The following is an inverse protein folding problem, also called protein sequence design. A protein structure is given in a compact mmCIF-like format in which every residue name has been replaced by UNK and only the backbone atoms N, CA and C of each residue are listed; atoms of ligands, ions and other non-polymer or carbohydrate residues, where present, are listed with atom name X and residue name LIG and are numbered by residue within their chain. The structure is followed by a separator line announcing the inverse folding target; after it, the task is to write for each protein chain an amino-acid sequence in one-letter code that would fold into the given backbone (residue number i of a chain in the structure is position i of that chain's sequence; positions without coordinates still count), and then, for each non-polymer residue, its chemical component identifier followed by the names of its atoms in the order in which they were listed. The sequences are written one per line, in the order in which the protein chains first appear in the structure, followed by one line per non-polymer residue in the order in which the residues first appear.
data_IF_423521438598
#
_entry.id   IF_423521438598
#
_cell.length_a   1.000
_cell.length_b   1.000
_cell.length_c   1.000
_cell.angle_alpha   90.00
_cell.angle_beta   90.00
_cell.angle_gamma   90.00
#
_symmetry.space_group_name_H-M   'P 1'
#
loop_
_entity.id
_entity.type
_entity.pdbx_description
1 polymer ?
#
# COMPACT_ATOMS: atom_id res chain seq x y z
N UNK A 1 17.88 35.24 -37.76
CA UNK A 1 18.47 33.44 -36.88
C UNK A 1 18.00 33.81 -35.60
N UNK A 2 18.91 34.91 -34.83
CA UNK A 2 18.52 35.44 -33.45
C UNK A 2 16.86 35.89 -33.37
N UNK A 3 16.16 35.96 -33.99
CA UNK A 3 14.80 36.34 -33.33
C UNK A 3 13.97 35.03 -33.96
N UNK A 4 14.06 34.38 -34.63
CA UNK A 4 13.55 32.62 -33.97
C UNK A 4 13.70 32.08 -32.57
N UNK A 5 15.16 31.83 -32.18
CA UNK A 5 15.18 31.42 -30.80
C UNK A 5 14.61 32.19 -29.81
N UNK A 6 14.63 33.11 -30.12
CA UNK A 6 14.41 34.42 -28.83
C UNK A 6 12.90 34.01 -28.50
N UNK A 7 12.05 33.78 -29.78
CA UNK A 7 10.17 33.69 -29.40
C UNK A 7 10.29 32.58 -29.20
N UNK A 8 11.13 31.64 -29.49
CA UNK A 8 10.36 29.62 -29.19
C UNK A 8 11.15 29.82 -27.81
N UNK A 9 12.33 30.48 -27.41
CA UNK A 9 11.99 30.41 -25.93
C UNK A 9 11.69 31.09 -25.19
N UNK A 10 11.56 32.32 -25.32
CA UNK A 10 9.76 32.80 -24.24
C UNK A 10 8.49 31.87 -24.68
N UNK A 11 8.45 31.60 -25.86
CA UNK A 11 6.99 30.76 -25.63
C UNK A 11 7.11 29.45 -24.89
N UNK A 12 8.83 28.76 -24.66
CA UNK A 12 8.70 27.69 -23.72
C UNK A 12 8.85 27.80 -22.41
N UNK A 13 9.25 29.34 -22.04
CA UNK A 13 9.42 29.67 -21.19
C UNK A 13 7.53 30.15 -20.18
N UNK A 14 7.25 30.85 -20.90
CA UNK A 14 5.59 31.04 -20.72
C UNK A 14 4.66 29.57 -20.43
N UNK A 15 5.09 28.38 -21.58
CA UNK A 15 4.19 27.27 -21.30
C UNK A 15 4.76 26.56 -20.00
N UNK A 16 5.78 26.67 -19.59
CA UNK A 16 6.22 25.68 -18.30
C UNK A 16 5.83 27.01 -16.87
N UNK A 17 6.10 28.11 -16.89
CA UNK A 17 5.52 29.05 -15.91
C UNK A 17 3.99 28.89 -16.04
N UNK A 18 3.12 28.79 -16.84
CA UNK A 18 1.62 27.83 -16.86
C UNK A 18 1.59 26.91 -16.75
N UNK A 19 2.45 25.98 -16.43
CA UNK A 19 1.99 24.81 -16.46
C UNK A 19 2.28 24.28 -14.79
N UNK A 20 3.95 25.42 -14.34
CA UNK A 20 3.95 25.62 -12.73
C UNK A 20 2.77 26.32 -12.06
N UNK A 21 2.60 27.14 -12.37
CA UNK A 21 1.12 27.87 -11.77
C UNK A 21 0.10 26.93 -11.63
N UNK A 22 -0.17 26.59 -12.96
CA UNK A 22 -1.55 25.50 -12.43
C UNK A 22 -1.23 24.29 -11.89
N UNK A 23 0.01 23.83 -11.44
CA UNK A 23 0.43 22.92 -10.39
C UNK A 23 0.10 23.02 -9.11
N UNK A 24 0.64 24.77 -9.43
CA UNK A 24 0.49 25.08 -8.01
C UNK A 24 -0.81 25.47 -7.30
N UNK A 25 -1.85 26.32 -7.94
CA UNK A 25 -3.22 25.83 -7.71
C UNK A 25 -4.00 25.16 -7.70
N UNK A 26 -3.80 24.42 -8.19
CA UNK A 26 -4.12 22.77 -7.83
C UNK A 26 -3.93 21.96 -6.83
N UNK A 27 -2.39 22.32 -6.56
CA UNK A 27 -2.07 21.85 -5.13
C UNK A 27 -2.75 22.73 -3.49
N UNK A 28 -2.64 24.16 -3.87
CA UNK A 28 -3.53 24.96 -2.67
C UNK A 28 -5.10 25.07 -2.64
N UNK A 29 -5.84 24.50 -3.63
CA UNK A 29 -7.27 24.12 -4.29
C UNK A 29 -7.44 22.67 -3.40
N UNK A 30 -6.32 21.62 -3.45
CA UNK A 30 -6.45 20.32 -3.02
C UNK A 30 -5.90 20.49 -0.97
N UNK A 31 -5.28 21.40 -1.12
CA UNK A 31 -4.57 21.66 0.58
C UNK A 31 -5.89 22.06 1.18
N UNK A 32 -6.35 23.75 0.43
CA UNK A 32 -7.65 24.28 1.08
C UNK A 32 -8.63 23.18 1.85
N UNK A 33 -9.03 22.44 0.20
CA UNK A 33 -10.31 21.37 0.38
C UNK A 33 -10.24 20.12 1.56
N UNK A 34 -8.82 19.49 2.01
CA UNK A 34 -8.31 18.78 2.64
C UNK A 34 -8.63 19.90 4.13
N UNK A 35 -7.51 20.56 4.63
CA UNK A 35 -7.33 21.65 5.61
C UNK A 35 -9.43 22.03 6.18
N UNK A 36 -10.66 21.93 4.89
CA UNK A 36 -11.59 22.29 5.33
C UNK A 36 -12.15 20.50 5.99
N UNK A 37 -12.26 19.38 5.34
CA UNK A 37 -12.13 18.28 5.86
C UNK A 37 -11.54 18.15 7.26
N UNK A 38 -10.67 18.19 7.41
CA UNK A 38 -9.49 18.30 8.56
C UNK A 38 -10.32 19.01 9.87
N UNK A 39 -11.19 19.93 9.39
CA UNK A 39 -11.47 20.95 10.78
C UNK A 39 -12.68 20.06 11.09
N UNK A 40 -13.58 18.88 10.73
CA UNK A 40 -14.46 18.16 10.89
C UNK A 40 -14.33 17.02 12.12
N UNK A 41 -14.42 17.12 13.25
CA UNK A 41 -14.11 15.96 14.22
C UNK A 41 -14.52 14.54 13.50
N UNK A 42 -15.59 14.55 12.64
CA UNK A 42 -16.08 13.08 12.81
C UNK A 42 -15.54 12.31 11.16
N UNK A 43 -14.20 13.57 10.72
CA UNK A 43 -13.69 13.10 9.60
C UNK A 43 -12.87 12.14 9.79
N UNK A 44 -12.35 11.09 9.41
CA UNK A 44 -11.36 10.18 9.01
C UNK A 44 -10.46 10.10 7.79
N UNK A 45 -9.38 10.79 7.77
CA UNK A 45 -8.16 10.66 6.86
C UNK A 45 -7.93 9.33 6.57
N UNK A 46 -8.07 8.23 7.43
CA UNK A 46 -7.72 7.37 6.76
C UNK A 46 -9.02 6.38 5.91
N UNK A 47 -10.07 6.69 5.75
CA UNK A 47 -10.98 6.62 4.90
C UNK A 47 -11.06 7.07 3.70
N UNK A 48 -10.03 8.21 3.67
CA UNK A 48 -9.82 9.08 2.67
C UNK A 48 -8.58 8.27 1.63
N UNK A 49 -7.43 7.71 2.52
CA UNK A 49 -6.38 7.23 1.70
C UNK A 49 -6.35 6.09 1.57
N UNK A 50 -6.84 4.86 2.39
CA UNK A 50 -6.78 3.52 2.56
C UNK A 50 -7.84 2.78 2.05
N UNK A 51 -7.44 1.72 1.54
CA UNK A 51 -8.89 0.87 0.64
C UNK A 51 -9.10 -0.52 2.04
N UNK A 52 -9.93 -0.19 2.22
CA UNK A 52 -9.96 -1.38 3.40
C UNK A 52 -10.34 -3.17 2.15
N UNK A 53 -8.88 -3.53 2.45
CA UNK A 53 -8.86 -5.12 1.82
C UNK A 53 -10.47 -6.24 2.38
N UNK A 54 -10.54 -6.30 3.21
CA UNK A 54 -11.11 -7.10 4.37
C UNK A 54 -12.38 -7.02 3.86
N UNK A 55 -12.69 -5.67 3.83
CA UNK A 55 -14.16 -5.21 3.67
C UNK A 55 -14.53 -5.23 2.25
N UNK A 56 -13.33 -5.53 0.95
CA UNK A 56 -13.76 -5.78 -0.16
C UNK A 56 -13.80 -7.80 -0.27
N UNK A 57 -13.22 -8.12 0.52
CA UNK A 57 -13.18 -9.63 1.23
C UNK A 57 -14.48 -10.09 1.42
N UNK A 58 -15.01 -9.15 2.42
CA UNK A 58 -16.48 -9.31 2.74
C UNK A 58 -17.54 -9.00 1.74
N UNK A 59 -17.66 -8.53 0.90
CA UNK A 59 -18.50 -8.11 -0.01
C UNK A 59 -17.83 -8.87 -1.64
N UNK A 60 -17.26 -10.38 -1.27
CA UNK A 60 -17.18 -10.89 -2.47
C UNK A 60 -16.56 -9.97 -3.97
N UNK A 61 -15.32 -9.02 -3.28
CA UNK A 61 -14.84 -8.47 -4.60
C UNK A 61 -13.41 -9.40 -5.01
N UNK A 62 -13.19 -9.83 -4.12
CA UNK A 62 -11.43 -10.20 -4.46
C UNK A 62 -11.99 -11.70 -4.89
N UNK A 63 -11.20 -11.56 -6.12
CA UNK A 63 -10.75 -13.40 -6.60
C UNK A 63 -10.18 -14.17 -5.82
N UNK A 64 -10.66 -15.67 -5.69
CA UNK A 64 -9.86 -16.66 -5.22
C UNK A 64 -8.19 -17.10 -5.19
N UNK A 65 -7.89 -16.95 -4.11
CA UNK A 65 -6.36 -17.57 -4.32
C UNK A 65 -6.42 -18.63 -4.21
N UNK A 66 -4.79 -19.11 -5.14
CA UNK A 66 -4.38 -20.76 -5.31
C UNK A 66 -2.96 -20.62 -5.43
N UNK A 67 -2.65 -21.88 -4.62
CA UNK A 67 -1.21 -22.07 -4.66
C UNK A 67 -0.44 -21.11 -4.00
N UNK A 68 -1.13 -20.28 -2.63
CA UNK A 68 -0.12 -19.41 -1.97
C UNK A 68 -0.40 -19.71 0.00
N UNK A 69 -0.76 -21.19 -0.30
CA UNK A 69 -1.44 -21.16 1.21
C UNK A 69 0.19 -21.30 1.72
N UNK A 70 0.90 -22.03 2.11
CA UNK A 70 2.53 -21.39 2.39
C UNK A 70 2.51 -20.30 3.04
N UNK A 71 2.61 -19.21 1.87
CA UNK A 71 3.07 -17.95 2.05
C UNK A 71 2.09 -17.69 3.04
N UNK A 72 0.56 -17.25 3.00
CA UNK A 72 -0.26 -16.74 3.40
C UNK A 72 0.07 -17.31 5.19
N UNK A 73 0.18 -18.50 5.32
CA UNK A 73 0.11 -19.06 6.50
C UNK A 73 1.49 -18.74 7.46
N UNK A 74 2.74 -18.36 6.79
CA UNK A 74 3.98 -17.92 6.90
C UNK A 74 3.55 -16.56 7.29
N UNK A 75 2.87 -15.92 6.80
CA UNK A 75 2.44 -14.26 7.29
C UNK A 75 1.40 -14.20 8.13
N UNK A 76 0.86 -14.81 8.22
CA UNK A 76 -0.19 -15.57 9.53
C UNK A 76 0.22 -15.46 10.83
N UNK A 77 1.47 -16.41 10.31
CA UNK A 77 2.23 -16.76 12.14
C UNK A 77 2.90 -15.64 12.39
N UNK A 78 3.82 -14.90 11.11
CA UNK A 78 4.52 -13.62 11.31
C UNK A 78 3.70 -12.53 12.08
N UNK A 79 2.44 -12.21 11.67
CA UNK A 79 1.48 -10.93 12.73
C UNK A 79 0.93 -11.28 13.21
N UNK A 80 0.66 -12.62 13.69
CA UNK A 80 0.25 -13.20 15.27
C UNK A 80 1.80 -13.13 16.44
N UNK A 81 3.13 -12.96 16.32
CA UNK A 81 3.90 -12.83 16.94
C UNK A 81 3.84 -11.70 17.89
N UNK A 82 4.59 -11.58 19.04
CA UNK A 82 4.83 -10.38 19.89
C UNK A 82 5.49 -9.82 19.54
N UNK A 83 6.73 -9.96 19.49
CA UNK A 83 7.90 -9.15 18.74
C UNK A 83 8.09 -9.18 17.01
N UNK A 84 8.76 -8.77 16.48
CA UNK A 84 8.93 -8.87 15.04
C UNK A 84 7.63 -9.48 14.24
N UNK A 85 6.16 -9.03 14.16
CA UNK A 85 4.92 -8.49 14.26
C UNK A 85 4.91 -8.13 12.64
N UNK A 86 5.95 -7.52 12.02
CA UNK A 86 5.32 -7.05 10.72
C UNK A 86 6.21 -7.85 9.57
N UNK A 87 6.07 -8.07 8.42
CA UNK A 87 6.22 -9.20 7.19
C UNK A 87 6.67 -8.20 5.88
N UNK A 88 7.62 -8.44 5.17
CA UNK A 88 7.59 -8.03 3.34
C UNK A 88 7.38 -9.35 2.73
N UNK A 89 6.80 -8.87 2.06
CA UNK A 89 6.90 -9.99 0.78
C UNK A 89 7.97 -9.44 0.04
N UNK A 90 8.65 -10.30 -0.30
CA UNK A 90 10.55 -10.12 -1.41
C UNK A 90 9.97 -10.99 -2.47
N UNK A 91 9.53 -10.78 -3.62
CA UNK A 91 9.63 -11.35 -5.20
C UNK A 91 9.36 -10.69 -6.30
N UNK A 92 9.61 -10.94 -7.89
CA UNK A 92 9.47 -9.83 -8.61
C UNK A 92 8.28 -9.72 -9.12
N UNK A 93 8.56 -8.69 -9.73
CA UNK A 93 7.10 -7.93 -10.59
C UNK A 93 5.95 -9.14 -11.11
N UNK A 94 4.94 -9.09 -10.66
CA UNK A 94 3.72 -10.08 -11.00
C UNK A 94 3.67 -11.34 -10.33
N UNK A 95 4.67 -11.87 -9.61
CA UNK A 95 4.93 -12.86 -8.86
C UNK A 95 3.55 -13.20 -7.99
N UNK A 96 2.59 -12.55 -7.60
CA UNK A 96 1.31 -12.61 -6.63
C UNK A 96 1.69 -11.98 -5.36
N UNK A 97 2.49 -11.12 -5.25
CA UNK A 97 2.22 -10.80 -3.93
C UNK A 97 1.08 -9.79 -3.19
N UNK A 98 1.02 -9.12 -3.89
CA UNK A 98 -0.76 -8.91 -3.61
C UNK A 98 -2.01 -9.68 -2.86
N UNK A 99 -1.64 -10.77 -4.08
CA UNK A 99 -2.71 -12.20 -3.82
C UNK A 99 -2.71 -12.88 -2.75
N UNK A 100 -1.58 -12.79 -1.39
CA UNK A 100 -1.01 -13.59 -0.74
C UNK A 100 -2.04 -12.51 0.29
N UNK A 101 -2.10 -11.09 0.54
CA UNK A 101 -2.90 -10.37 1.25
C UNK A 101 -4.20 -10.08 0.85
N UNK A 102 -4.76 -10.74 -0.25
CA UNK A 102 -5.88 -10.80 -0.26
C UNK A 102 -6.45 -11.96 0.08
N UNK A 103 -5.73 -13.30 -0.08
CA UNK A 103 -5.86 -14.56 0.94
C UNK A 103 -5.97 -14.18 2.08
N UNK A 104 -5.13 -13.62 3.22
CA UNK A 104 -5.21 -13.11 4.23
C UNK A 104 -6.48 -12.49 4.91
N UNK A 105 -6.99 -11.25 3.70
CA UNK A 105 -7.99 -10.91 3.89
C UNK A 105 -9.07 -11.48 3.77
N UNK A 106 -9.55 -12.44 2.88
CA UNK A 106 -10.43 -13.53 2.78
C UNK A 106 -10.69 -14.44 4.32
N UNK A 107 -9.64 -14.99 4.87
CA UNK A 107 -9.30 -15.63 5.47
C UNK A 107 -9.72 -14.84 6.99
N UNK A 108 -9.49 -13.83 7.13
CA UNK A 108 -9.36 -12.89 8.34
C UNK A 108 -11.15 -12.29 8.26
N UNK A 109 -11.79 -12.25 6.59
CA UNK A 109 -13.40 -12.01 6.84
C UNK A 109 -13.90 -13.60 6.91
N UNK A 110 -13.76 -14.69 6.85
CA UNK A 110 -14.33 -15.61 7.17
C UNK A 110 -13.86 -16.09 8.50
N UNK A 111 -13.38 -15.57 9.34
CA UNK A 111 -12.67 -16.00 10.99
C UNK A 111 -12.19 -17.44 10.36
N UNK A 112 -11.29 -17.41 9.61
CA UNK A 112 -10.62 -18.95 9.81
C UNK A 112 -9.36 -18.73 10.51
N UNK A 113 -8.55 -17.33 10.61
CA UNK A 113 -8.05 -17.31 11.46
C UNK A 113 -8.36 -16.17 13.12
N UNK A 114 -7.97 -17.27 14.16
CA UNK A 114 -8.56 -16.86 15.55
C UNK A 114 -7.96 -15.34 16.12
N UNK A 115 -6.58 -15.66 15.54
CA UNK A 115 -5.37 -14.75 16.07
C UNK A 115 -5.38 -13.32 15.87
N UNK A 116 -6.22 -13.00 14.66
CA UNK A 116 -6.55 -11.86 13.75
C UNK A 116 -7.63 -11.48 13.83
N UNK A 117 -8.77 -12.33 14.19
CA UNK A 117 -10.06 -12.36 14.59
C UNK A 117 -10.34 -10.49 14.58
N UNK A 118 -11.50 -9.82 13.70
CA UNK A 118 -11.70 -8.34 13.95
C UNK A 118 -10.91 -7.69 13.22
N UNK A 119 -9.52 -8.21 12.62
CA UNK A 119 -8.81 -6.85 12.44
C UNK A 119 -9.24 -6.76 10.75
N UNK A 120 -8.70 -5.65 10.31
CA UNK A 120 -8.56 -5.06 8.75
C UNK A 120 -7.46 -4.51 8.02
N UNK A 121 -7.39 -5.27 7.27
CA UNK A 121 -6.09 -4.88 5.90
C UNK A 121 -6.34 -4.03 5.46
N UNK A 122 -6.15 -2.69 5.98
CA UNK A 122 -6.11 -1.29 4.98
C UNK A 122 -4.95 -1.30 4.02
N UNK A 123 -5.00 -1.24 3.11
CA UNK A 123 -4.25 -0.83 1.85
C UNK A 123 -3.86 0.61 1.14
N UNK A 124 -2.60 1.37 1.85
CA UNK A 124 -2.03 2.49 1.37
C UNK A 124 -1.71 2.87 -0.09
N UNK A 125 -1.79 3.32 -0.98
CA UNK A 125 -0.54 4.03 -1.76
C UNK A 125 0.37 4.94 -1.24
N UNK A 126 1.96 4.38 -0.90
CA UNK A 126 2.55 5.32 -0.69
C UNK A 126 2.61 7.01 -1.09
N UNK A 127 2.62 6.83 -2.66
CA UNK A 127 2.53 8.39 -3.36
C UNK A 127 1.30 9.36 -2.82
N UNK A 128 0.22 8.40 -2.85
CA UNK A 128 -0.95 9.80 -2.34
C UNK A 128 -0.50 9.67 -1.05
N UNK A 129 -0.51 9.12 0.08
CA UNK A 129 -0.29 9.42 1.32
C UNK A 129 1.15 10.57 1.41
N UNK A 130 2.14 10.18 0.31
CA UNK A 130 3.49 11.71 0.38
C UNK A 130 2.95 12.78 -0.22
N UNK A 131 1.74 12.45 -1.43
CA UNK A 131 0.99 13.76 -2.19
C UNK A 131 0.25 14.72 -0.67
N UNK A 132 -0.26 13.89 0.26
CA UNK A 132 -1.24 14.01 0.66
C UNK A 132 -0.42 14.76 2.07
N UNK A 133 0.50 13.85 2.82
CA UNK A 133 1.20 14.43 3.73
C UNK A 133 2.15 15.56 3.46
N UNK A 134 2.92 16.04 1.81
CA UNK A 134 3.35 17.43 1.78
C UNK A 134 2.46 18.25 2.04
N UNK A 135 0.65 17.79 1.31
CA UNK A 135 -0.10 18.78 1.53
C UNK A 135 -0.53 19.23 2.88
N UNK A 136 -0.26 18.78 3.94
CA UNK A 136 -0.86 18.54 5.18
C UNK A 136 0.31 19.56 6.15
N UNK A 137 -0.81 20.52 6.42
CA UNK A 137 0.32 21.31 8.00
C UNK A 137 0.56 19.72 8.80
N UNK A 138 1.66 20.23 9.92
CA UNK A 138 2.04 18.93 10.90
C UNK A 138 0.84 18.94 11.81
N UNK A 139 0.00 19.41 11.73
CA UNK A 139 -1.91 18.97 12.37
C UNK A 139 -1.92 18.16 11.40
N UNK A 140 -2.10 17.53 10.25
CA UNK A 140 -2.51 16.81 9.52
C UNK A 140 -1.72 15.15 9.78
N UNK A 141 -0.38 15.52 10.00
CA UNK A 141 0.52 14.42 10.09
C UNK A 141 0.28 13.84 11.74
N UNK A 142 -0.09 14.69 12.34
CA UNK A 142 -0.47 14.33 13.67
C UNK A 142 -1.71 13.59 13.75
N UNK A 143 -2.86 13.93 13.42
CA UNK A 143 -4.08 13.55 13.34
C UNK A 143 -4.03 12.14 12.58
N UNK A 144 -2.86 12.10 11.59
CA UNK A 144 -2.72 10.80 10.90
C UNK A 144 -2.23 9.39 12.05
N UNK A 145 -1.36 9.94 12.75
CA UNK A 145 -1.13 9.47 13.66
C UNK A 145 -1.45 9.14 15.31
N UNK A 146 -2.58 10.12 14.88
CA UNK A 146 -3.58 9.71 16.22
C UNK A 146 -4.51 8.74 16.06
N UNK A 147 -5.56 8.96 14.52
CA UNK A 147 -6.26 8.15 13.83
C UNK A 147 -5.59 6.58 13.85
N UNK A 148 -4.45 6.42 13.82
CA UNK A 148 -3.91 5.08 13.45
C UNK A 148 -3.52 4.78 15.03
N UNK A 149 -3.41 5.28 15.88
CA UNK A 149 -3.10 4.68 17.15
C UNK A 149 -4.14 4.58 17.80
N UNK A 150 -5.31 4.76 17.31
CA UNK A 150 -7.32 4.75 17.78
C UNK A 150 -7.09 3.23 17.46
N UNK A 151 -7.15 3.12 16.31
CA UNK A 151 -7.75 2.47 15.63
C UNK A 151 -6.63 0.79 15.37
N UNK A 152 -6.79 0.02 16.62
CA UNK A 152 -5.90 -1.10 17.45
C UNK A 152 -6.05 -2.39 16.64
N UNK A 153 -7.00 -2.67 15.63
CA UNK A 153 -7.19 -3.70 14.93
C UNK A 153 -6.85 -3.48 13.50
N UNK A 154 -5.97 -2.60 13.03
CA UNK A 154 -5.76 -2.23 11.51
C UNK A 154 -4.19 -3.18 11.50
N UNK A 155 -4.02 -3.96 9.91
CA UNK A 155 -2.91 -4.40 9.07
C UNK A 155 -2.60 -3.90 8.31
N UNK A 156 -1.89 -2.72 8.18
CA UNK A 156 -1.11 -2.08 6.86
C UNK A 156 -0.59 -2.72 5.89
N UNK A 157 -1.58 -2.61 5.06
CA UNK A 157 -0.49 -3.37 3.53
C UNK A 157 0.02 -2.12 2.51
N UNK A 158 1.14 -2.10 3.12
CA UNK A 158 2.09 -0.98 1.70
C UNK A 158 2.95 -2.10 0.54
N UNK A 159 2.18 -1.35 -0.36
CA UNK A 159 3.11 -2.05 -1.81
C UNK A 159 3.81 -0.74 -2.28
N UNK A 160 4.77 -1.83 -2.54
CA UNK A 160 6.38 -0.66 -2.94
C UNK A 160 6.62 -0.26 -1.35
N UNK A 161 6.73 -0.95 -0.58
CA UNK A 161 7.55 -0.49 0.72
C UNK A 161 9.00 -0.02 1.13
N UNK A 162 9.46 -0.20 -0.03
CA UNK A 162 11.14 0.48 -0.68
C UNK A 162 11.34 1.68 -0.62
N UNK A 163 9.75 2.11 -1.31
CA UNK A 163 9.75 4.06 -1.01
C UNK A 163 9.52 4.34 0.24
N UNK A 164 9.21 3.60 1.06
CA UNK A 164 9.61 4.41 2.64
C UNK A 164 11.15 4.62 2.67
N UNK A 165 11.94 3.71 2.60
CA UNK A 165 13.24 4.33 2.21
C UNK A 165 13.72 5.31 1.22
N UNK A 166 13.32 5.80 0.63
CA UNK A 166 13.46 6.59 -0.48
C UNK A 166 13.23 7.95 0.06
N UNK A 167 12.22 7.68 1.21
CA UNK A 167 11.63 9.31 1.69
C UNK A 167 11.52 8.99 3.20
N UNK A 168 12.74 9.99 4.12
CA UNK A 168 13.17 9.90 4.63
C UNK A 168 12.14 10.37 6.19
N UNK A 169 11.37 11.44 5.33
CA UNK A 169 10.08 11.72 6.52
C UNK A 169 8.98 10.50 6.39
N UNK A 170 8.55 9.69 5.42
CA UNK A 170 8.08 8.69 5.93
C UNK A 170 8.28 7.82 6.78
N UNK A 171 9.24 6.98 6.60
CA UNK A 171 10.59 6.54 7.48
C UNK A 171 10.22 6.55 8.70
N UNK A 172 10.60 7.89 8.96
CA UNK A 172 10.61 8.53 10.72
C UNK A 172 9.45 8.80 11.21
N UNK A 173 7.97 8.63 10.26
CA UNK A 173 6.75 8.74 10.39
C UNK A 173 6.61 7.14 10.78
N UNK A 174 6.57 6.62 10.15
CA UNK A 174 6.31 4.93 10.50
C UNK A 174 7.16 4.06 11.85
N UNK A 175 8.32 4.98 12.00
CA UNK A 175 9.08 3.92 12.98
C UNK A 175 8.55 4.16 14.48
N UNK A 176 8.15 5.07 14.81
CA UNK A 176 7.21 5.37 16.29
C UNK A 176 6.14 4.50 16.26
N UNK A 177 4.97 3.92 15.34
CA UNK A 177 4.16 3.12 14.73
C UNK A 177 4.53 2.28 15.55
N UNK A 178 5.75 1.50 14.32
CA UNK A 178 6.35 0.11 14.69
C UNK A 178 6.68 -0.16 16.02
N UNK A 179 7.53 0.72 16.86
CA UNK A 179 8.15 0.63 18.39
C UNK A 179 7.33 -0.03 19.09
N UNK A 180 6.43 0.44 19.25
CA UNK A 180 4.88 0.48 20.02
C UNK A 180 4.39 -1.47 20.08
N UNK A 181 4.82 -2.16 18.95
CA UNK A 181 4.13 -3.58 19.08
C UNK A 181 2.62 -3.30 18.63
N UNK A 182 2.52 -2.44 18.88
CA UNK A 182 0.67 -2.02 18.68
C UNK A 182 -0.24 -2.48 17.07
N UNK A 183 0.90 -1.73 16.18
CA UNK A 183 0.92 -1.64 14.95
C UNK A 183 1.47 -2.91 13.68
N UNK A 184 1.04 -3.47 12.98
CA UNK A 184 1.23 -4.77 11.94
C UNK A 184 1.49 -3.99 10.73
N UNK A 185 2.44 -4.16 10.21
CA UNK A 185 2.25 -3.62 8.50
C UNK A 185 2.78 -5.67 7.80
N UNK A 186 2.38 -5.44 6.62
CA UNK A 186 3.10 -5.67 5.51
C UNK A 186 3.27 -5.25 4.51
N UNK A 187 4.49 -5.51 4.33
CA UNK A 187 5.42 -4.71 2.95
C UNK A 187 5.00 -6.15 1.92
N UNK A 188 5.18 -5.07 0.46
CA UNK A 188 5.95 -5.67 -0.15
C UNK A 188 6.85 -5.19 -0.88
N UNK A 189 7.46 -5.83 -1.98
CA UNK A 189 8.71 -4.93 -2.65
C UNK A 189 9.62 -5.93 -3.77
N UNK A 190 9.86 -5.57 -4.24
CA UNK A 190 11.46 -6.38 -4.82
C UNK A 190 12.40 -6.91 -4.06
N UNK A 191 13.54 -8.65 -3.83
CA UNK A 191 14.36 -8.10 -3.05
C UNK A 191 15.61 -7.03 -3.44
N UNK A 192 15.41 -6.59 -4.74
CA UNK A 192 16.64 -5.54 -5.25
C UNK A 192 16.33 -4.42 -4.52
N UNK A 193 15.19 -4.01 -4.85
CA UNK A 193 14.63 -2.64 -4.10
C UNK A 193 14.66 -2.60 -2.59
N UNK A 194 14.37 -3.59 -1.87
CA UNK A 194 14.58 -3.69 -0.73
C UNK A 194 15.91 -3.80 -0.12
N UNK A 195 16.78 -4.21 -0.83
CA UNK A 195 18.58 -4.42 -0.86
C UNK A 195 18.74 -3.00 -0.87
N UNK A 196 18.69 -2.18 -2.06
CA UNK A 196 19.07 -0.81 -2.17
C UNK A 196 18.58 0.07 -1.45
N UNK A 197 16.89 0.26 -1.16
CA UNK A 197 16.98 1.08 -0.30
C UNK A 197 16.34 0.91 1.16
N UNK A 198 16.20 0.14 1.40
CA UNK A 198 15.67 -0.51 2.65
C UNK A 198 16.40 -1.13 3.93
N UNK A 199 17.58 -1.54 3.43
CA UNK A 199 18.68 -2.63 4.12
C UNK A 199 19.34 -1.68 5.01
N UNK A 200 19.84 -0.63 4.55
CA UNK A 200 20.72 0.08 5.31
C UNK A 200 20.16 0.99 6.64
N UNK A 201 18.91 0.72 6.89
CA UNK A 201 18.09 1.42 8.04
C UNK A 201 18.05 -0.21 8.80
N UNK A 202 19.06 -0.39 9.44
CA UNK A 202 19.01 -1.95 10.63
C UNK A 202 18.17 -1.97 11.31
N UNK A 203 17.66 -0.74 12.04
CA UNK A 203 16.60 -0.52 13.09
C UNK A 203 15.14 -0.80 12.40
N UNK A 204 14.81 -0.21 11.37
CA UNK A 204 13.72 -0.62 10.45
C UNK A 204 13.63 -2.07 9.87
N UNK A 205 14.81 -2.64 9.45
CA UNK A 205 14.94 -4.15 9.04
C UNK A 205 14.39 -5.06 9.93
N UNK A 206 14.79 -4.78 11.02
CA UNK A 206 15.06 -6.14 12.56
C UNK A 206 13.84 -6.26 12.67
N UNK A 207 12.68 -5.49 12.48
CA UNK A 207 11.39 -5.32 12.94
C UNK A 207 10.31 -6.50 11.49
N UNK A 208 11.15 -6.76 10.32
CA UNK A 208 10.32 -7.23 9.18
C UNK A 208 10.71 -8.93 9.29
N UNK A 209 9.58 -9.64 9.33
CA UNK A 209 10.11 -10.76 9.09
C UNK A 209 9.52 -10.60 7.32
N UNK A 210 10.91 -11.79 6.74
CA UNK A 210 10.84 -11.93 5.25
C UNK A 210 10.05 -13.19 4.83
N UNK A 211 8.87 -12.96 3.78
CA UNK A 211 8.63 -14.17 3.25
C UNK A 211 9.35 -14.00 1.82
N UNK A 212 9.69 -14.80 1.41
CA UNK A 212 10.23 -14.92 -0.30
C UNK A 212 8.79 -15.49 -1.32
N UNK A 213 8.67 -14.82 -1.84
CA UNK A 213 7.78 -15.47 -2.90
C UNK A 213 8.27 -15.54 -4.23
N UNK A 214 7.88 -16.84 -4.55
CA UNK A 214 8.51 -17.14 -5.99
C UNK A 214 7.42 -17.11 -6.88
N UNK A 215 7.69 -17.62 -8.19
CA UNK A 215 7.41 -17.56 -9.27
C UNK A 215 6.67 -18.95 -8.96
N UNK A 216 4.99 -19.33 -9.56
CA UNK A 216 4.15 -20.39 -9.20
C UNK A 216 4.98 -21.37 -9.93
N UNK A 217 3.98 -22.93 -9.56
CA UNK A 217 4.84 -23.75 -10.51
C UNK A 217 3.99 -23.90 -11.97
N UNK A 218 4.06 -24.80 -12.51
CA UNK A 218 3.66 -24.73 -14.20
C UNK A 218 2.24 -25.38 -13.51
N UNK A 219 1.93 -26.12 -12.48
CA UNK A 219 1.03 -26.66 -12.39
C UNK A 219 0.10 -25.88 -11.35
N UNK A 220 0.66 -24.43 -10.60
CA UNK A 220 -0.53 -24.14 -9.76
C UNK A 220 -0.75 -22.82 -10.56
N UNK A 221 0.07 -22.59 -11.90
CA UNK A 221 -0.17 -21.70 -12.88
C UNK A 221 -1.68 -22.07 -13.51
N UNK A 222 -1.27 -23.69 -13.75
CA UNK A 222 -2.84 -23.93 -14.54
C UNK A 222 -3.95 -23.60 -13.42
N UNK A 223 -3.85 -24.13 -12.36
CA UNK A 223 -5.15 -24.02 -11.22
C UNK A 223 -5.17 -22.48 -10.97
N UNK A 224 -4.38 -21.48 -11.19
CA UNK A 224 -4.40 -20.23 -11.00
C UNK A 224 -5.33 -19.71 -12.57
N UNK A 225 -4.97 -20.56 -13.54
CA UNK A 225 -5.71 -19.72 -14.79
C UNK A 225 -6.99 -19.95 -15.12
N UNK A 226 -6.78 -21.42 -14.77
CA UNK A 226 -8.80 -22.85 -14.56
C UNK A 226 -9.58 -21.48 -13.22
N UNK A 227 -9.16 -21.31 -12.38
CA UNK A 227 -9.52 -20.24 -11.40
C UNK A 227 -9.98 -19.12 -11.45
N UNK A 228 -9.31 -18.11 -12.48
CA UNK A 228 -9.86 -16.95 -12.64
C UNK A 228 -10.43 -16.83 -14.31
N UNK A 229 -10.77 -18.05 -15.20
CA UNK A 229 -11.08 -18.42 -16.81
C UNK A 229 -12.56 -17.85 -16.56
N UNK A 230 -13.60 -18.25 -15.27
CA UNK A 230 -14.83 -18.36 -14.94
C UNK A 230 -15.26 -16.70 -15.44
N UNK A 231 -14.10 -15.86 -14.23
CA UNK A 231 -14.61 -14.93 -13.92
C UNK A 231 -14.30 -13.65 -15.27
N UNK A 232 -13.24 -14.05 -15.80
CA UNK A 232 -12.96 -13.27 -17.61
C UNK A 232 -14.47 -13.93 -18.28
N UNK A 233 -14.61 -15.05 -18.44
CA UNK A 233 -15.80 -15.73 -19.58
C UNK A 233 -17.20 -14.74 -19.32
N UNK A 234 -17.34 -14.25 -17.97
CA UNK A 234 -18.29 -14.25 -17.97
C UNK A 234 -18.53 -12.23 -17.91
N UNK A 235 -17.31 -11.73 -17.63
CA UNK A 235 -17.02 -10.10 -17.67
C UNK A 235 -16.79 -10.34 -19.25
N UNK A 236 -16.48 -10.55 -20.25
CA UNK A 236 -16.18 -10.51 -21.72
C UNK A 236 -17.11 -11.14 -22.32
N UNK A 237 -18.24 -12.05 -22.39
CA UNK A 237 -19.27 -12.77 -22.66
C UNK A 237 -18.48 -13.91 -23.72
N UNK A 238 -17.21 -14.47 -23.54
CA UNK A 238 -16.68 -15.51 -24.09
C UNK A 238 -16.34 -16.66 -23.52
N UNK A 239 -16.16 -18.19 -23.98
CA UNK A 239 -15.64 -19.47 -23.67
C UNK A 239 -14.45 -19.28 -24.18
N UNK A 240 -13.12 -19.92 -23.02
CA UNK A 240 -11.92 -20.69 -23.47
C UNK A 240 -12.25 -21.57 -23.79
N UNK A 241 -11.48 -21.93 -24.62
CA UNK A 241 -11.52 -23.54 -24.85
C UNK A 241 -10.48 -24.16 -24.20
#
# INVERSE_FOLDING_TARGET
LLDVFTNSWFRFRALTDGKAERDRASKEKRAAHISSKLSNPDYSLLNDIATDITLKARNEELMEVVGRDDEIRKVEIALTRRDKNNVVLLGDGGVGKSAIVDGIAMRISRDEVLSLKGKKILQFNLNDLHATLNAYTSEGINRFIEEMKREKDIILFVDEIHMLGRAKSLTDLFKPLMARGDFRIIGATTPSEWNTYVSGDTAFVRRFEKVIVEEPSIEDTVKIVETITPAYENFHHVNFE
#
